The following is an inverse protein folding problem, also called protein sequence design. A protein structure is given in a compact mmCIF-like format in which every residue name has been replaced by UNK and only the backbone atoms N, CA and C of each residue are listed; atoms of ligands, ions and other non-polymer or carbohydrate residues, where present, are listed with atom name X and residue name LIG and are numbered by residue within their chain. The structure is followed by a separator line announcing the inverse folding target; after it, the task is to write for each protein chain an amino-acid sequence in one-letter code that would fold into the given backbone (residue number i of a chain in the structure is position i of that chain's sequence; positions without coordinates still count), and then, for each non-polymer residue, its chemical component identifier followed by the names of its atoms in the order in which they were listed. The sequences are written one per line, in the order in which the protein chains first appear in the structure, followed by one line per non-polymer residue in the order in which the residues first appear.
data_IF_461829588524
#
_entry.id   IF_461829588524
#
_cell.length_a   1.000
_cell.length_b   1.000
_cell.length_c   1.000
_cell.angle_alpha   90.00
_cell.angle_beta   90.00
_cell.angle_gamma   90.00
#
_symmetry.space_group_name_H-M   'P 1'
#
loop_
_entity.id
_entity.type
_entity.pdbx_description
1 polymer ?
#
# COMPACT_ATOMS: atom_id res chain seq x y z
N UNK A 1 23.96 2.98 -0.32
CA UNK A 1 23.41 4.14 -0.35
C UNK A 1 23.36 4.89 -2.23
N UNK A 2 22.85 4.96 -2.62
CA UNK A 2 22.75 4.84 -4.07
C UNK A 2 22.86 6.51 -4.87
N UNK A 3 23.26 6.64 -5.62
CA UNK A 3 23.65 7.95 -6.67
C UNK A 3 22.06 8.12 -7.06
N UNK A 4 21.55 9.52 -6.58
CA UNK A 4 20.44 10.41 -7.08
C UNK A 4 20.51 10.83 -8.52
N UNK A 5 19.59 9.53 -9.41
CA UNK A 5 19.66 9.62 -10.94
C UNK A 5 19.10 11.17 -11.45
N UNK A 6 18.30 11.84 -10.51
CA UNK A 6 17.52 13.04 -10.69
C UNK A 6 18.62 13.99 -10.88
N UNK A 7 19.76 14.11 -9.77
CA UNK A 7 20.70 15.32 -9.69
C UNK A 7 22.35 14.51 -10.50
N UNK A 8 21.93 12.86 -10.49
CA UNK A 8 23.56 12.58 -11.30
C UNK A 8 24.56 13.03 -9.74
N UNK A 9 23.64 12.79 -8.37
CA UNK A 9 25.09 12.82 -7.17
C UNK A 9 24.88 14.28 -7.27
N UNK A 10 24.34 15.10 -7.80
CA UNK A 10 25.13 16.74 -7.29
C UNK A 10 24.41 16.94 -6.38
N UNK A 11 23.14 17.10 -6.19
CA UNK A 11 21.95 17.77 -4.38
C UNK A 11 21.46 18.65 -5.59
N UNK A 12 21.64 19.25 -6.64
CA UNK A 12 20.70 20.01 -7.61
C UNK A 12 20.52 19.39 -9.11
N UNK A 13 19.70 20.30 -9.73
CA UNK A 13 19.72 19.87 -11.41
C UNK A 13 20.14 21.37 -11.87
N UNK A 14 19.63 22.45 -11.72
CA UNK A 14 19.87 23.83 -12.23
C UNK A 14 20.77 24.65 -11.85
N UNK A 15 21.61 25.70 -12.03
CA UNK A 15 21.70 26.95 -11.92
C UNK A 15 21.05 27.95 -12.33
N UNK A 16 20.09 28.78 -11.76
CA UNK A 16 19.73 29.70 -12.02
C UNK A 16 20.34 31.26 -12.29
N UNK A 17 19.41 32.04 -12.81
CA UNK A 17 20.63 33.12 -13.09
C UNK A 17 21.03 33.98 -12.53
N UNK A 18 21.11 33.79 -11.25
CA UNK A 18 21.04 34.51 -10.22
C UNK A 18 22.38 33.85 -8.97
N UNK A 19 22.59 32.35 -9.70
CA UNK A 19 23.71 31.46 -9.30
C UNK A 19 23.02 31.03 -8.07
N UNK A 20 21.89 30.53 -7.93
CA UNK A 20 21.43 29.80 -7.07
C UNK A 20 21.20 28.05 -7.32
N UNK A 21 21.43 27.44 -6.73
CA UNK A 21 21.17 25.81 -6.64
C UNK A 21 20.25 25.32 -6.11
N UNK A 22 18.92 25.42 -6.55
CA UNK A 22 17.78 24.88 -5.88
C UNK A 22 18.13 23.32 -5.62
N UNK A 23 17.73 22.91 -4.47
CA UNK A 23 17.96 21.42 -4.03
C UNK A 23 17.07 20.64 -5.02
N UNK A 24 17.85 18.94 -5.71
CA UNK A 24 17.05 18.38 -5.81
C UNK A 24 15.73 17.81 -4.98
N UNK A 25 14.59 17.98 -5.24
CA UNK A 25 13.43 17.33 -4.86
C UNK A 25 13.93 16.00 -4.63
N UNK A 26 14.06 14.74 -5.54
CA UNK A 26 14.52 13.81 -5.00
C UNK A 26 15.08 13.07 -4.16
N UNK A 27 16.18 13.53 -3.82
CA UNK A 27 17.21 13.67 -3.10
C UNK A 27 17.34 14.62 -1.60
N UNK A 28 16.00 15.42 -1.88
CA UNK A 28 16.35 16.77 -0.84
C UNK A 28 17.48 17.38 -0.94
N UNK A 29 18.63 17.66 -1.71
CA UNK A 29 19.62 18.36 -1.85
C UNK A 29 20.91 17.35 -1.59
N UNK A 30 20.66 15.84 -0.96
CA UNK A 30 21.81 15.23 -0.67
C UNK A 30 22.89 15.12 -2.06
N UNK A 31 22.08 14.54 -3.02
CA UNK A 31 22.71 13.77 -4.36
C UNK A 31 22.63 12.61 -3.70
N UNK A 32 21.98 12.01 -3.15
CA UNK A 32 22.14 10.17 -2.74
C UNK A 32 20.69 10.24 -2.10
N UNK A 33 20.09 8.93 -2.63
CA UNK A 33 18.94 8.25 -2.14
C UNK A 33 19.27 7.47 -1.21
N UNK A 34 18.47 7.23 0.54
CA UNK A 34 18.54 6.68 1.90
C UNK A 34 18.07 4.74 0.69
N UNK A 35 18.74 4.04 0.97
CA UNK A 35 17.98 3.20 0.86
C UNK A 35 16.44 2.84 1.03
N UNK A 36 15.75 2.29 0.38
CA UNK A 36 14.34 2.44 1.05
C UNK A 36 14.87 1.23 1.93
N UNK A 37 14.21 1.14 3.50
CA UNK A 37 14.02 0.24 4.37
C UNK A 37 13.20 -0.70 4.21
N UNK A 38 13.05 -1.29 2.68
CA UNK A 38 11.95 -2.41 2.30
C UNK A 38 12.16 -3.51 4.00
N UNK A 39 11.20 -3.38 4.61
CA UNK A 39 10.61 -4.25 5.39
C UNK A 39 11.26 -5.44 5.08
N UNK A 40 11.96 -6.71 5.85
CA UNK A 40 12.09 -7.91 5.42
C UNK A 40 10.20 -8.60 5.05
N UNK A 41 10.39 -9.40 4.13
CA UNK A 41 8.68 -9.47 3.62
C UNK A 41 8.58 -10.76 5.15
N UNK A 42 7.36 -10.00 5.49
CA UNK A 42 6.93 -10.73 6.59
C UNK A 42 6.94 -12.04 6.62
N UNK A 43 7.46 -12.73 6.90
CA UNK A 43 7.44 -14.25 6.85
C UNK A 43 6.27 -14.87 7.35
N UNK A 44 5.76 -15.52 5.65
CA UNK A 44 4.45 -16.39 5.81
C UNK A 44 4.17 -16.77 7.03
N UNK A 45 4.04 -16.47 7.94
CA UNK A 45 3.90 -17.28 9.05
C UNK A 45 2.63 -18.02 8.78
N UNK A 46 2.62 -19.27 8.31
CA UNK A 46 2.06 -19.95 8.46
C UNK A 46 1.44 -20.17 9.40
N UNK A 47 0.54 -19.53 10.18
CA UNK A 47 -0.67 -20.31 10.98
C UNK A 47 -1.69 -20.36 10.65
N UNK A 48 -2.34 -21.59 9.68
CA UNK A 48 -2.37 -22.79 10.66
C UNK A 48 -3.58 -22.08 11.68
N UNK A 49 -4.55 -21.77 11.53
CA UNK A 49 -5.90 -21.77 12.67
C UNK A 49 -7.30 -20.93 11.92
N UNK A 50 -7.38 -20.37 10.69
CA UNK A 50 -8.98 -20.09 10.58
C UNK A 50 -9.90 -21.30 11.18
N UNK A 51 -10.34 -20.95 12.51
CA UNK A 51 -11.68 -21.81 12.75
C UNK A 51 -13.03 -21.79 11.50
N UNK A 52 -13.37 -22.70 11.21
CA UNK A 52 -14.32 -22.63 10.44
C UNK A 52 -15.73 -22.04 10.85
N UNK A 53 -15.84 -20.63 10.11
CA UNK A 53 -16.78 -19.66 10.32
C UNK A 53 -17.90 -20.50 10.23
N UNK A 54 -18.76 -20.36 10.81
CA UNK A 54 -20.08 -20.78 11.79
C UNK A 54 -20.72 -20.44 10.09
N UNK A 55 -20.89 -21.40 9.26
CA UNK A 55 -22.25 -21.11 8.16
C UNK A 55 -23.80 -20.91 8.36
N UNK A 56 -24.13 -19.57 8.42
CA UNK A 56 -26.02 -19.98 8.42
C UNK A 56 -26.29 -20.99 7.93
N UNK A 57 -26.81 -22.14 8.71
CA UNK A 57 -27.28 -23.60 7.88
C UNK A 57 -28.61 -22.80 7.19
N UNK A 58 -28.38 -22.76 5.41
CA UNK A 58 -29.18 -22.66 4.64
C UNK A 58 -30.14 -24.12 4.48
N UNK A 59 -31.07 -24.94 5.22
CA UNK A 59 -31.71 -25.87 5.59
C UNK A 59 -33.12 -25.26 5.79
N UNK A 60 -34.38 -24.56 4.78
CA UNK A 60 -35.22 -25.51 4.27
C UNK A 60 -36.34 -26.27 4.98
N UNK A 61 -37.06 -25.62 5.45
CA UNK A 61 -38.27 -26.09 4.93
C UNK A 61 -38.99 -25.03 5.04
N UNK A 62 -39.90 -25.24 3.66
CA UNK A 62 -41.69 -24.43 3.81
C UNK A 62 -42.48 -25.60 4.50
N UNK A 63 -43.70 -25.12 5.50
CA UNK A 63 -45.07 -25.24 4.59
C UNK A 63 -45.62 -23.77 4.39
N UNK A 64 -46.51 -24.16 3.17
CA UNK A 64 -47.88 -24.22 2.71
C UNK A 64 -48.82 -22.92 3.49
N UNK A 65 -49.42 -22.28 2.88
CA UNK A 65 -50.61 -21.67 2.96
C UNK A 65 -50.79 -21.18 4.73
N UNK A 66 -51.13 -19.91 4.87
CA UNK A 66 -52.68 -19.03 4.41
C UNK A 66 -52.00 -17.91 3.67
N UNK A 67 -52.69 -17.54 2.43
CA UNK A 67 -53.79 -16.43 2.58
C UNK A 67 -54.46 -15.71 3.60
N UNK A 68 -54.84 -14.20 3.66
CA UNK A 68 -55.48 -13.63 2.42
C UNK A 68 -54.76 -11.76 2.50
N UNK A 69 -55.21 -11.66 1.02
CA UNK A 69 -54.97 -10.14 0.68
C UNK A 69 -56.31 -9.16 1.02
N UNK A 70 -55.98 -8.15 2.07
CA UNK A 70 -57.01 -7.31 2.19
C UNK A 70 -56.24 -6.30 2.59
N UNK A 71 -56.63 -5.36 1.47
CA UNK A 71 -56.83 -3.94 1.39
C UNK A 71 -55.47 -2.78 1.85
#
# INVERSE_FOLDING_TARGET
MTSCPGCRGRGFRIITQDGTRPACISCAGSGRLAPLAVPPPAAAAAAGHLPPARAPSLTGRRPFSQLEPTR
#
